data_IF_583231517968
#
_entry.id   IF_583231517968
#
_cell.length_a   1.000
_cell.length_b   1.000
_cell.length_c   1.000
_cell.angle_alpha   90.00
_cell.angle_beta   90.00
_cell.angle_gamma   90.00
#
_symmetry.space_group_name_H-M   'P 1'
#
loop_
_entity.id
_entity.type
_entity.pdbx_description
1 polymer ?
#
# COMPACT_ATOMS: atom_id res chain seq x y z
N UNK A 1 -45.57 -55.08 42.19
CA UNK A 1 -45.62 -54.03 40.60
C UNK A 1 -44.11 -54.02 40.28
N UNK A 2 -43.96 -53.99 39.02
CA UNK A 2 -42.72 -54.55 38.38
C UNK A 2 -41.57 -54.18 38.67
N UNK A 3 -40.26 -54.78 38.61
CA UNK A 3 -38.86 -54.22 38.75
C UNK A 3 -38.66 -54.38 37.27
N UNK A 4 -38.30 -53.51 36.57
CA UNK A 4 -38.30 -53.00 35.11
C UNK A 4 -36.41 -53.57 35.30
N UNK A 5 -36.32 -54.98 34.68
CA UNK A 5 -34.52 -55.20 34.53
C UNK A 5 -34.13 -54.41 33.39
N UNK A 6 -33.27 -53.56 33.46
CA UNK A 6 -32.79 -52.87 32.39
C UNK A 6 -31.21 -53.87 31.72
N UNK A 7 -31.12 -54.30 30.83
CA UNK A 7 -30.35 -55.67 30.60
C UNK A 7 -28.68 -54.70 30.16
N UNK A 8 -27.52 -55.48 30.67
CA UNK A 8 -26.55 -55.04 30.95
C UNK A 8 -25.91 -54.23 30.00
N UNK A 9 -25.97 -54.24 28.67
CA UNK A 9 -25.15 -53.47 27.63
C UNK A 9 -25.51 -52.03 27.84
N UNK A 10 -27.11 -51.58 28.42
CA UNK A 10 -27.45 -50.21 29.10
C UNK A 10 -26.50 -49.49 30.46
N UNK A 11 -26.11 -50.51 31.13
CA UNK A 11 -25.67 -50.26 32.44
C UNK A 11 -23.91 -49.23 31.99
N UNK A 12 -23.42 -50.58 31.23
CA UNK A 12 -22.28 -50.34 30.68
C UNK A 12 -22.32 -49.01 29.74
N UNK A 13 -23.35 -48.62 29.34
CA UNK A 13 -23.60 -47.75 28.41
C UNK A 13 -23.56 -45.86 29.41
N UNK A 14 -24.44 -45.92 30.17
CA UNK A 14 -24.39 -45.29 31.10
C UNK A 14 -23.02 -44.48 31.77
N UNK A 15 -22.46 -45.33 32.32
CA UNK A 15 -21.16 -45.11 32.86
C UNK A 15 -20.13 -45.08 32.00
N UNK A 16 -19.83 -45.12 30.58
CA UNK A 16 -19.32 -44.49 29.51
C UNK A 16 -19.65 -43.04 29.10
N UNK A 17 -20.97 -42.79 29.53
CA UNK A 17 -21.32 -41.63 29.20
C UNK A 17 -20.99 -40.84 30.51
N UNK A 18 -21.58 -40.91 31.67
CA UNK A 18 -20.91 -40.52 32.62
C UNK A 18 -19.44 -39.73 32.53
N UNK A 19 -18.63 -41.15 32.42
CA UNK A 19 -16.95 -40.72 32.44
C UNK A 19 -16.66 -39.89 31.00
N UNK A 20 -17.54 -39.57 29.76
CA UNK A 20 -17.48 -38.80 28.72
C UNK A 20 -17.43 -37.74 29.83
N UNK A 21 -18.97 -37.30 30.03
CA UNK A 21 -18.75 -36.02 30.36
C UNK A 21 -18.51 -35.27 31.50
N UNK A 22 -18.21 -36.07 33.05
CA UNK A 22 -16.99 -35.80 33.52
C UNK A 22 -15.31 -35.13 32.89
N UNK A 23 -15.06 -35.97 31.69
CA UNK A 23 -13.91 -35.62 31.15
C UNK A 23 -14.21 -34.21 30.18
N UNK A 24 -15.33 -34.04 29.70
CA UNK A 24 -15.37 -32.81 28.90
C UNK A 24 -15.41 -31.68 29.75
N UNK A 25 -15.92 -31.78 30.74
CA UNK A 25 -16.28 -30.46 32.24
C UNK A 25 -14.92 -30.51 33.01
N UNK A 26 -14.27 -31.68 33.17
CA UNK A 26 -12.48 -31.34 33.47
C UNK A 26 -11.86 -30.53 32.32
N UNK A 27 -11.82 -30.78 31.07
CA UNK A 27 -11.42 -30.65 29.87
C UNK A 27 -11.71 -29.09 29.55
N UNK A 28 -13.15 -28.65 29.63
CA UNK A 28 -14.02 -27.14 29.51
C UNK A 28 -13.21 -26.44 30.80
N UNK A 29 -13.22 -26.83 32.24
CA UNK A 29 -12.86 -26.31 33.29
C UNK A 29 -11.04 -25.61 33.31
N UNK A 30 -10.19 -26.92 32.34
CA UNK A 30 -8.94 -26.33 32.23
C UNK A 30 -8.69 -25.28 31.25
N UNK A 31 -9.19 -25.46 30.02
CA UNK A 31 -9.60 -24.06 29.23
C UNK A 31 -9.85 -23.09 29.82
N UNK A 32 -10.63 -22.85 30.33
CA UNK A 32 -11.42 -21.82 30.96
C UNK A 32 -10.40 -20.79 32.22
N UNK A 33 -9.67 -22.13 32.63
CA UNK A 33 -8.24 -21.46 34.21
C UNK A 33 -7.26 -21.17 32.79
N UNK A 34 -7.14 -21.50 31.67
CA UNK A 34 -5.85 -20.92 31.08
C UNK A 34 -6.25 -19.73 29.99
N UNK A 35 -7.46 -19.59 29.92
CA UNK A 35 -7.51 -18.13 29.19
C UNK A 35 -7.97 -17.09 30.36
N UNK A 36 -7.68 -17.43 31.83
CA UNK A 36 -8.06 -16.43 32.67
C UNK A 36 -6.19 -16.06 33.54
N UNK A 37 -4.97 -16.94 32.91
CA UNK A 37 -3.89 -16.50 32.81
C UNK A 37 -3.34 -15.44 32.55
N UNK A 38 -3.90 -15.03 30.99
CA UNK A 38 -3.44 -14.33 29.86
C UNK A 38 -3.21 -13.08 30.63
N UNK A 39 -1.40 -12.57 30.68
CA UNK A 39 -1.22 -11.38 31.11
C UNK A 39 -1.77 -10.68 29.81
N UNK A 40 -2.61 -8.93 30.39
CA UNK A 40 -2.90 -7.82 29.44
C UNK A 40 -1.56 -7.29 28.99
N UNK A 41 -1.46 -7.39 27.91
CA UNK A 41 0.04 -6.58 27.34
C UNK A 41 -0.74 -5.36 26.65
N UNK A 42 -0.24 -4.40 27.71
CA UNK A 42 -0.90 -3.27 27.28
C UNK A 42 0.49 -2.70 26.40
N UNK A 43 0.21 -2.93 25.01
CA UNK A 43 1.31 -1.92 23.77
C UNK A 43 0.54 -0.77 23.65
N UNK A 44 0.81 0.12 25.07
CA UNK A 44 0.96 1.81 24.92
C UNK A 44 2.00 2.40 24.34
N UNK A 45 2.25 2.73 23.47
CA UNK A 45 3.37 3.58 22.94
C UNK A 45 3.24 5.12 23.48
N UNK A 46 4.08 6.31 23.80
CA UNK A 46 3.83 7.52 23.28
C UNK A 46 4.53 7.98 22.46
N UNK A 47 4.27 8.75 22.02
CA UNK A 47 4.94 9.92 21.35
C UNK A 47 5.37 11.80 21.24
N UNK A 48 6.35 12.07 21.11
CA UNK A 48 6.47 13.22 21.46
C UNK A 48 5.11 14.45 20.94
N UNK A 49 5.18 15.05 20.90
CA UNK A 49 3.95 16.24 21.05
C UNK A 49 4.60 16.69 19.43
N UNK A 50 2.99 16.06 18.22
CA UNK A 50 3.60 16.88 16.47
C UNK A 50 4.14 15.10 15.98
N UNK A 51 4.27 14.03 16.45
CA UNK A 51 5.01 12.88 15.76
C UNK A 51 3.56 12.15 15.48
N UNK A 52 3.61 11.58 14.54
CA UNK A 52 2.69 10.66 14.18
C UNK A 52 2.52 9.01 15.10
N UNK A 53 1.51 8.47 15.23
CA UNK A 53 1.56 6.91 15.43
C UNK A 53 2.12 6.54 14.48
N UNK A 54 3.06 5.40 14.85
CA UNK A 54 3.76 4.49 14.01
C UNK A 54 5.45 5.48 13.81
N UNK A 55 5.42 6.57 14.00
CA UNK A 55 6.86 7.06 14.31
C UNK A 55 8.01 6.16 15.09
N UNK A 56 8.92 6.37 14.42
CA UNK A 56 10.60 5.56 15.18
C UNK A 56 10.68 6.50 16.25
N UNK A 57 10.17 7.10 16.67
CA UNK A 57 10.03 8.47 17.65
C UNK A 57 9.28 8.03 18.82
N UNK A 58 8.08 7.27 18.63
CA UNK A 58 7.23 6.63 19.44
C UNK A 58 8.07 5.71 20.23
N UNK A 59 8.12 5.85 21.57
CA UNK A 59 8.64 4.75 22.65
C UNK A 59 7.97 4.20 23.12
N UNK A 60 7.61 2.85 23.60
CA UNK A 60 6.71 2.08 24.13
C UNK A 60 7.27 2.89 25.62
N UNK A 61 5.71 2.57 26.80
CA UNK A 61 5.67 3.54 27.97
C UNK A 61 6.36 2.01 28.92
N UNK A 62 7.61 2.38 29.12
CA UNK A 62 8.13 2.05 30.02
C UNK A 62 8.06 2.91 31.86
N UNK A 63 7.94 2.12 32.62
CA UNK A 63 7.36 2.67 34.15
C UNK A 63 9.00 3.23 34.70
N UNK A 64 8.96 4.46 33.93
CA UNK A 64 9.90 5.74 35.08
C UNK A 64 11.01 5.72 35.23
N UNK A 65 12.27 5.45 34.30
CA UNK A 65 13.44 5.88 35.03
C UNK A 65 13.21 7.22 34.49
N UNK A 66 13.19 8.61 35.76
CA UNK A 66 13.86 9.62 35.80
C UNK A 66 13.35 11.11 35.15
N UNK A 67 12.80 11.80 35.53
CA UNK A 67 13.09 13.37 34.88
C UNK A 67 14.69 13.64 34.56
N UNK A 68 15.05 12.82 33.67
CA UNK A 68 16.06 13.25 32.76
C UNK A 68 15.77 14.02 31.96
N UNK A 69 16.27 15.80 32.10
CA UNK A 69 16.09 16.18 30.79
C UNK A 69 17.37 16.07 29.16
N UNK A 70 17.52 15.24 29.42
CA UNK A 70 18.53 14.09 28.57
C UNK A 70 17.49 14.16 27.14
N UNK A 71 17.91 15.26 26.80
CA UNK A 71 17.30 15.33 25.08
C UNK A 71 18.02 13.64 24.24
N UNK A 72 17.50 13.21 23.95
CA UNK A 72 18.04 11.81 23.34
C UNK A 72 18.00 12.26 22.21
N UNK A 73 18.68 12.60 21.35
CA UNK A 73 18.89 12.89 20.03
C UNK A 73 19.13 11.87 19.08
N UNK A 74 17.85 11.05 18.80
CA UNK A 74 17.63 10.40 17.68
C UNK A 74 18.36 10.96 16.26
N UNK A 75 19.30 10.19 16.04
CA UNK A 75 19.94 10.75 14.37
C UNK A 75 19.82 9.80 13.60
N UNK A 76 18.27 10.64 13.15
CA UNK A 76 17.13 10.00 11.53
C UNK A 76 18.25 9.82 10.68
N UNK A 77 19.12 8.89 10.83
CA UNK A 77 20.17 8.38 9.80
C UNK A 77 19.44 8.23 8.19
N UNK A 78 19.47 9.18 7.60
CA UNK A 78 18.58 9.45 6.36
C UNK A 78 17.18 10.34 6.22
N UNK A 79 16.62 10.12 4.78
CA UNK A 79 15.34 10.82 4.52
C UNK A 79 15.13 10.11 2.87
N UNK A 80 14.06 10.05 2.66
CA UNK A 80 13.38 9.45 1.34
C UNK A 80 13.58 11.21 0.53
N UNK A 81 14.12 11.11 -0.63
CA UNK A 81 13.97 12.16 -1.91
C UNK A 81 12.59 11.71 -2.89
N UNK A 82 12.27 12.78 -3.16
CA UNK A 82 11.29 12.68 -4.01
C UNK A 82 11.65 12.44 -5.50
N UNK A 83 11.57 11.65 -6.54
CA UNK A 83 11.41 11.65 -7.39
C UNK A 83 10.18 11.93 -8.66
N UNK A 84 11.23 12.79 -9.88
CA UNK A 84 9.87 13.23 -10.87
C UNK A 84 10.14 12.49 -11.91
N UNK A 85 9.41 12.39 -12.61
CA UNK A 85 8.80 12.17 -14.20
C UNK A 85 8.26 13.30 -14.60
N UNK A 86 8.81 12.92 -16.38
CA UNK A 86 8.14 14.33 -17.13
C UNK A 86 7.65 13.53 -18.65
N UNK A 87 7.06 14.38 -18.96
CA UNK A 87 6.63 13.67 -20.87
C UNK A 87 6.59 15.23 -21.44
N UNK A 88 7.08 15.08 -23.08
CA UNK A 88 7.26 16.52 -23.48
C UNK A 88 6.70 15.87 -24.66
N UNK A 89 5.85 16.46 -25.70
CA UNK A 89 5.29 15.97 -26.45
C UNK A 89 5.60 17.20 -27.44
N UNK A 90 5.74 17.42 -29.04
CA UNK A 90 5.17 17.85 -29.92
C UNK A 90 4.97 17.49 -31.09
N UNK A 91 4.60 19.09 -31.80
CA UNK A 91 3.01 19.30 -32.72
C UNK A 91 3.48 17.69 -34.11
N UNK A 92 5.04 17.49 -34.53
CA UNK A 92 5.23 16.60 -35.57
C UNK A 92 5.19 14.87 -34.67
N UNK A 93 4.24 14.38 -33.28
CA UNK A 93 3.85 13.93 -32.63
C UNK A 93 4.83 13.05 -32.12
N UNK A 94 6.00 13.54 -32.03
CA UNK A 94 7.58 12.56 -31.46
C UNK A 94 7.48 13.43 -29.55
N UNK A 95 7.61 12.32 -29.16
CA UNK A 95 7.41 12.75 -27.66
C UNK A 95 9.20 12.41 -27.01
N UNK A 96 9.20 12.92 -25.75
CA UNK A 96 10.34 12.79 -24.67
C UNK A 96 9.58 12.36 -23.51
N UNK A 97 10.59 11.63 -22.30
CA UNK A 97 10.00 10.95 -21.69
C UNK A 97 11.62 11.28 -20.32
N UNK A 98 11.19 11.59 -19.23
CA UNK A 98 11.68 11.58 -18.22
C UNK A 98 11.50 10.72 -16.66
N UNK A 99 12.06 10.17 -16.18
CA UNK A 99 12.15 9.21 -14.81
C UNK A 99 13.10 9.25 -13.78
N UNK A 100 12.61 9.33 -12.37
CA UNK A 100 13.76 8.92 -11.31
C UNK A 100 14.96 10.63 -11.25
N UNK A 101 14.08 11.39 -11.77
CA UNK A 101 14.78 13.15 -11.85
C UNK A 101 14.54 13.29 -10.35
N UNK A 102 15.71 14.12 -9.58
CA UNK A 102 15.85 14.79 -8.16
C UNK A 102 14.60 15.79 -8.36
N UNK A 103 13.93 16.62 -9.15
CA UNK A 103 13.42 17.94 -9.27
C UNK A 103 12.63 17.56 -10.47
N UNK A 104 11.37 18.28 -10.04
CA UNK A 104 10.65 18.55 -10.79
C UNK A 104 11.31 19.39 -12.57
N UNK A 105 12.25 20.24 -12.09
CA UNK A 105 12.69 21.01 -13.10
C UNK A 105 13.85 20.30 -13.72
N UNK A 106 14.09 19.05 -13.31
CA UNK A 106 15.48 18.37 -14.19
C UNK A 106 14.17 17.63 -14.60
N UNK A 107 13.44 16.46 -14.42
CA UNK A 107 12.59 15.80 -14.99
C UNK A 107 12.16 16.63 -16.23
N UNK A 108 11.06 18.19 -16.40
CA UNK A 108 10.63 18.98 -17.44
C UNK A 108 11.76 19.24 -18.45
N UNK A 109 13.28 19.58 -18.13
CA UNK A 109 14.30 19.96 -18.82
C UNK A 109 14.93 18.68 -19.79
N UNK A 110 15.02 16.90 -18.63
CA UNK A 110 15.15 15.96 -19.41
C UNK A 110 14.16 15.38 -20.52
N UNK A 111 13.29 15.68 -20.16
CA UNK A 111 11.74 14.90 -21.11
C UNK A 111 12.08 15.79 -22.36
N UNK A 112 12.28 17.52 -22.00
CA UNK A 112 12.36 18.11 -23.39
C UNK A 112 13.48 17.85 -24.40
N UNK A 113 14.77 17.70 -23.67
CA UNK A 113 15.81 17.52 -24.31
C UNK A 113 15.52 15.60 -25.16
N UNK A 114 14.75 14.90 -24.47
CA UNK A 114 15.03 13.60 -25.18
C UNK A 114 13.81 13.63 -26.33
N UNK A 115 13.34 14.76 -26.26
CA UNK A 115 11.86 14.75 -27.24
C UNK A 115 12.91 15.93 -28.33
N UNK A 116 13.50 16.76 -28.34
CA UNK A 116 14.42 16.89 -29.64
C UNK A 116 15.74 16.19 -30.16
N UNK A 117 16.51 15.57 -29.01
CA UNK A 117 17.17 14.25 -29.11
C UNK A 117 16.57 13.29 -30.47
N UNK A 118 15.01 13.14 -29.95
CA UNK A 118 14.39 11.87 -31.18
C UNK A 118 14.09 12.71 -32.31
N UNK A 119 14.42 14.40 -32.32
CA UNK A 119 13.52 14.97 -33.20
C UNK A 119 12.48 15.87 -33.67
N UNK A 120 11.55 15.72 -32.27
CA UNK A 120 10.51 16.64 -31.78
C UNK A 120 10.88 18.46 -32.24
N UNK A 121 10.18 18.38 -32.80
CA UNK A 121 10.17 20.27 -32.84
C UNK A 121 9.59 20.86 -31.93
N UNK A 122 9.22 21.75 -31.41
CA UNK A 122 8.76 22.65 -30.59
C UNK A 122 8.35 22.04 -29.40
N UNK A 123 9.26 20.70 -28.89
CA UNK A 123 8.80 20.24 -27.85
C UNK A 123 8.18 21.36 -26.38
N UNK A 124 7.29 20.53 -25.92
CA UNK A 124 6.60 21.62 -24.56
C UNK A 124 6.24 20.22 -23.78
N UNK A 125 6.27 20.96 -22.24
CA UNK A 125 5.76 19.99 -21.59
C UNK A 125 4.49 19.47 -21.20
N UNK A 126 4.21 17.97 -21.43
CA UNK A 126 2.46 18.28 -20.93
C UNK A 126 2.49 17.10 -20.00
N UNK A 127 3.33 16.87 -19.57
CA UNK A 127 3.15 16.21 -18.15
C UNK A 127 3.95 16.02 -17.35
N UNK A 128 3.59 16.04 -15.87
CA UNK A 128 4.41 16.07 -14.90
C UNK A 128 3.73 15.22 -13.56
N UNK A 129 5.05 14.44 -13.00
CA UNK A 129 4.65 13.33 -11.82
C UNK A 129 5.87 13.37 -11.08
N UNK A 130 5.30 12.91 -9.88
CA UNK A 130 6.01 12.35 -8.95
C UNK A 130 5.97 11.45 -7.80
N UNK A 131 6.90 10.85 -6.98
CA UNK A 131 6.59 9.67 -6.44
C UNK A 131 5.00 8.47 -6.50
N UNK A 132 5.38 8.29 -7.43
CA UNK A 132 3.99 7.66 -8.24
C UNK A 132 4.46 6.63 -9.59
N UNK A 133 3.32 5.69 -10.21
CA UNK A 133 3.67 5.56 -11.37
C UNK A 133 2.44 5.99 -12.58
N UNK A 134 2.63 6.18 -13.88
CA UNK A 134 1.75 6.45 -14.54
C UNK A 134 1.40 6.19 -16.11
N UNK A 135 0.16 5.99 -16.32
CA UNK A 135 0.23 5.48 -18.15
C UNK A 135 -0.59 6.65 -19.15
N UNK A 136 0.23 6.74 -20.50
CA UNK A 136 0.05 7.83 -21.40
C UNK A 136 -1.43 6.57 -22.03
N UNK A 137 -2.53 6.82 -22.81
CA UNK A 137 -3.48 6.27 -23.11
C UNK A 137 -3.57 7.18 -24.50
N UNK A 138 -3.35 6.26 -25.80
CA UNK A 138 -3.97 6.90 -26.96
C UNK A 138 -5.28 6.30 -27.35
N UNK A 139 -5.80 7.37 -27.51
CA UNK A 139 -7.74 7.02 -28.37
C UNK A 139 -7.77 6.33 -29.26
N UNK A 140 -6.52 6.24 -30.10
CA UNK A 140 -6.36 5.97 -31.92
C UNK A 140 -7.33 6.88 -32.55
N UNK A 141 -7.24 8.11 -32.52
CA UNK A 141 -8.22 8.95 -33.15
C UNK A 141 -7.08 9.94 -33.61
N UNK A 142 -7.07 10.29 -34.89
CA UNK A 142 -6.11 11.35 -35.73
C UNK A 142 -6.07 12.68 -35.01
N UNK A 143 -5.18 13.28 -34.31
CA UNK A 143 -5.19 14.42 -33.89
C UNK A 143 -5.67 15.08 -32.53
N UNK A 144 -6.07 13.92 -31.57
CA UNK A 144 -6.43 13.85 -30.33
C UNK A 144 -5.11 13.13 -29.49
N UNK A 145 -4.88 14.35 -28.46
CA UNK A 145 -3.82 14.45 -27.69
C UNK A 145 -4.22 12.52 -26.65
N UNK A 146 -3.14 12.13 -26.08
CA UNK A 146 -2.97 11.27 -25.25
C UNK A 146 -3.62 11.51 -24.04
N UNK A 147 -4.43 10.95 -23.08
CA UNK A 147 -4.70 10.96 -21.89
C UNK A 147 -3.75 10.36 -21.05
N UNK A 148 -3.33 11.31 -19.85
CA UNK A 148 -2.71 10.83 -18.66
C UNK A 148 -2.85 10.34 -17.84
N UNK A 149 -2.69 9.39 -16.68
CA UNK A 149 -3.28 9.22 -16.17
C UNK A 149 -2.44 8.73 -14.86
N UNK A 150 -2.29 9.28 -13.53
CA UNK A 150 -1.07 8.43 -12.25
C UNK A 150 -2.12 7.39 -11.39
N UNK A 151 -1.61 6.60 -10.65
CA UNK A 151 -1.86 6.07 -9.44
C UNK A 151 -0.49 4.97 -8.83
N UNK A 152 -0.87 4.58 -7.72
CA UNK A 152 0.30 3.74 -6.67
C UNK A 152 0.95 2.86 -7.72
N UNK A 153 0.41 2.32 -8.58
CA UNK A 153 0.95 0.96 -9.72
C UNK A 153 0.81 1.12 -11.42
N UNK A 154 1.83 0.44 -12.03
CA UNK A 154 1.09 0.44 -13.36
C UNK A 154 0.09 0.36 -13.75
N UNK A 155 -0.62 -0.46 -13.09
CA UNK A 155 -1.75 -1.66 -13.23
C UNK A 155 -3.18 -1.18 -13.30
N UNK A 156 -2.68 0.14 -12.11
CA UNK A 156 -4.32 0.82 -11.32
C UNK A 156 -4.54 2.16 -12.54
N UNK A 157 -3.04 2.74 -12.67
CA UNK A 157 -2.63 3.84 -13.94
C UNK A 157 -3.30 3.93 -15.13
N UNK A 158 -2.93 2.56 -15.58
CA UNK A 158 -3.26 1.81 -16.84
C UNK A 158 -5.13 1.52 -16.63
N UNK A 159 -5.66 1.29 -15.74
CA UNK A 159 -6.68 0.38 -15.64
C UNK A 159 -7.86 2.05 -15.88
N UNK A 160 -7.56 2.82 -14.47
CA UNK A 160 -8.27 4.07 -14.56
C UNK A 160 -8.01 4.95 -16.26
N UNK A 161 -6.90 4.71 -16.54
CA UNK A 161 -6.69 6.03 -17.52
C UNK A 161 -7.38 5.12 -18.65
N UNK A 162 -7.14 3.85 -19.43
CA UNK A 162 -7.94 3.17 -20.12
C UNK A 162 -9.69 3.62 -19.89
N UNK A 163 -10.30 3.06 -18.43
CA UNK A 163 -11.33 3.80 -18.26
C UNK A 163 -12.21 4.95 -18.70
N UNK A 164 -11.06 6.15 -18.12
CA UNK A 164 -11.36 7.06 -18.34
C UNK A 164 -10.98 7.75 -20.21
N UNK A 165 -10.22 6.65 -20.59
CA UNK A 165 -10.11 7.38 -22.36
C UNK A 165 -11.64 6.99 -22.96
N UNK A 166 -11.97 5.74 -22.52
CA UNK A 166 -13.28 5.22 -23.09
C UNK A 166 -14.58 6.22 -22.57
N UNK A 167 -14.68 6.58 -21.79
CA UNK A 167 -15.60 7.46 -21.32
C UNK A 167 -15.71 8.88 -22.31
N UNK A 168 -14.56 9.03 -22.28
CA UNK A 168 -14.35 10.90 -23.09
C UNK A 168 -13.68 10.80 -24.46
N UNK A 169 -13.17 9.64 -24.98
CA UNK A 169 -12.95 9.81 -27.05
C UNK A 169 -14.15 9.49 -27.90
N UNK A 170 -15.05 8.98 -27.38
CA UNK A 170 -16.65 8.85 -28.47
C UNK A 170 -16.63 7.70 -29.01
N UNK A 171 -17.58 7.44 -29.53
CA UNK A 171 -17.56 6.39 -30.12
C UNK A 171 -16.67 5.80 -31.47
N UNK A 172 -15.90 4.80 -31.36
CA UNK A 172 -14.72 4.25 -31.88
C UNK A 172 -13.24 5.19 -31.96
N UNK A 173 -13.27 5.42 -30.30
CA UNK A 173 -12.14 5.23 -29.71
C UNK A 173 -11.43 3.96 -29.87
N UNK A 174 -9.94 3.29 -29.97
CA UNK A 174 -9.55 2.30 -29.61
C UNK A 174 -8.43 2.62 -28.48
N UNK A 175 -8.82 3.15 -27.06
CA UNK A 175 -7.64 3.38 -26.70
C UNK A 175 -6.79 2.15 -26.15
N UNK A 176 -5.44 2.53 -26.18
CA UNK A 176 -4.38 1.43 -25.63
C UNK A 176 -3.52 2.85 -25.00
N UNK A 177 -3.07 1.71 -23.94
CA UNK A 177 -1.67 2.50 -23.41
C UNK A 177 -0.51 2.17 -24.10
N UNK A 178 -0.12 3.45 -24.17
CA UNK A 178 1.53 3.31 -25.08
C UNK A 178 2.54 3.69 -24.26
N UNK A 179 2.47 4.41 -23.27
CA UNK A 179 3.39 4.35 -22.29
C UNK A 179 3.26 4.45 -20.95
N UNK A 180 4.14 3.54 -20.15
CA UNK A 180 3.83 3.28 -18.38
C UNK A 180 5.18 3.45 -17.83
N UNK A 181 5.46 4.51 -16.90
CA UNK A 181 6.26 4.33 -15.80
C UNK A 181 6.06 4.35 -14.51
N UNK A 182 6.85 4.12 -13.53
CA UNK A 182 6.91 4.81 -12.39
C UNK A 182 8.41 5.50 -12.01
N UNK A 183 7.76 6.74 -11.08
CA UNK A 183 9.45 7.17 -10.50
C UNK A 183 8.69 6.99 -9.03
N UNK A 184 9.81 6.16 -8.28
CA UNK A 184 9.61 5.60 -7.08
C UNK A 184 10.52 6.97 -5.99
N UNK A 185 10.36 7.03 -4.73
CA UNK A 185 11.11 7.89 -3.88
C UNK A 185 12.07 6.85 -3.75
N UNK A 186 13.51 7.95 -3.85
CA UNK A 186 14.76 6.76 -3.32
C UNK A 186 15.24 7.50 -1.90
N UNK A 187 15.67 6.40 -1.08
CA UNK A 187 16.01 6.76 0.32
C UNK A 187 17.54 6.95 -0.11
N UNK A 188 18.39 8.07 0.80
CA UNK A 188 19.41 8.33 0.83
C UNK A 188 19.53 8.50 2.77
N UNK A 189 20.68 7.34 3.18
CA UNK A 189 21.29 7.60 4.46
C UNK A 189 22.03 9.12 4.80
#
# INVERSE_FOLDING_TARGET
MRRTWLPPTAQAMLEGQSARLHLCVLLLGLIAALMSAAPHAGAQTRCPGGVAAGSVLCQPDLPQAGSGSGRTVVKIVGHWDKTWGAIADSPNLIGGVSTGELSKRAAEKRALEACEERGGRSCVVSFTYFNQCMALINPQILGTSNFAQTAGSIELASELGLKYCREKAGPGASCKVVYSDCTMPKYRE
#
